data_IF_030274888354
#
_entry.id   IF_030274888354
#
_cell.length_a   1.000
_cell.length_b   1.000
_cell.length_c   1.000
_cell.angle_alpha   90.00
_cell.angle_beta   90.00
_cell.angle_gamma   90.00
#
_symmetry.space_group_name_H-M   'P 1'
#
loop_
_entity.id
_entity.type
_entity.pdbx_description
1 polymer ?
#
# COMPACT_ATOMS: atom_id res chain seq x y z
N UNK A 1 -14.32 -7.11 -4.98
CA UNK A 1 -13.10 -6.00 -5.63
C UNK A 1 -11.97 -5.87 -5.02
N UNK A 2 -10.90 -5.30 -5.38
CA UNK A 2 -9.89 -4.93 -4.80
C UNK A 2 -9.31 -3.54 -4.62
N UNK A 3 -8.96 -3.09 -3.47
CA UNK A 3 -9.09 -1.71 -2.95
C UNK A 3 -7.29 -1.56 -2.88
N UNK A 4 -7.21 -0.37 -3.05
CA UNK A 4 -6.42 0.66 -3.49
C UNK A 4 -6.15 1.76 -2.53
N UNK A 5 -4.79 2.31 -1.89
CA UNK A 5 -5.08 3.66 -0.89
C UNK A 5 -3.52 4.29 -1.84
N UNK A 6 -3.41 5.75 -2.57
CA UNK A 6 -2.74 5.72 -3.14
C UNK A 6 -2.18 7.67 -2.88
N UNK A 7 -1.65 7.88 -3.34
CA UNK A 7 -1.13 9.53 -3.26
C UNK A 7 -0.96 9.63 -4.57
N UNK A 8 -0.65 11.09 -5.17
CA UNK A 8 -0.28 11.56 -6.14
C UNK A 8 0.94 11.05 -7.00
N UNK A 9 1.96 10.84 -5.77
CA UNK A 9 3.42 10.97 -6.52
C UNK A 9 3.58 9.48 -6.66
N UNK A 10 5.03 9.34 -8.04
CA UNK A 10 4.81 7.79 -8.75
C UNK A 10 5.93 7.35 -7.87
N UNK A 11 5.56 6.19 -7.83
CA UNK A 11 6.59 5.10 -7.23
C UNK A 11 7.58 4.59 -8.39
N UNK A 12 9.02 5.31 -8.35
CA UNK A 12 10.09 4.91 -9.65
C UNK A 12 9.97 3.61 -10.01
N UNK A 13 9.51 2.55 -9.61
CA UNK A 13 9.69 0.92 -9.86
C UNK A 13 8.58 0.59 -10.68
N UNK A 14 7.45 0.79 -10.33
CA UNK A 14 6.48 0.50 -10.81
C UNK A 14 6.08 1.18 -12.15
N UNK A 15 6.07 2.66 -11.71
CA UNK A 15 5.56 3.69 -12.70
C UNK A 15 4.07 4.31 -12.35
N UNK A 16 3.82 3.83 -10.90
CA UNK A 16 2.05 3.86 -10.79
C UNK A 16 2.56 4.60 -9.55
N UNK A 17 0.85 5.40 -9.15
CA UNK A 17 1.08 6.22 -7.84
C UNK A 17 1.60 5.30 -6.52
N UNK A 18 2.02 6.07 -5.26
CA UNK A 18 2.62 5.40 -4.41
C UNK A 18 1.59 4.88 -3.26
N UNK A 19 1.80 4.12 -3.13
CA UNK A 19 1.09 3.26 -1.53
C UNK A 19 0.75 3.93 -0.33
N UNK A 20 0.01 4.01 0.90
CA UNK A 20 0.08 4.34 1.78
C UNK A 20 1.68 4.32 2.70
N UNK A 21 2.07 3.03 2.54
CA UNK A 21 3.08 2.61 3.38
C UNK A 21 4.46 3.24 2.78
N UNK A 22 4.31 3.97 1.43
CA UNK A 22 5.60 4.09 0.78
C UNK A 22 5.22 5.25 1.15
N UNK A 23 4.26 6.42 1.32
CA UNK A 23 4.20 7.68 1.74
C UNK A 23 4.12 7.95 3.11
N UNK A 24 3.77 7.62 4.29
CA UNK A 24 4.17 7.30 5.35
C UNK A 24 5.90 7.14 5.86
N UNK A 25 6.47 6.33 5.07
CA UNK A 25 7.61 5.89 5.49
C UNK A 25 8.40 7.16 4.93
N UNK A 26 8.32 7.93 3.97
CA UNK A 26 8.87 9.42 3.47
C UNK A 26 8.25 10.50 5.12
N UNK A 27 7.31 10.36 5.15
CA UNK A 27 6.84 11.20 6.04
C UNK A 27 7.57 11.02 7.13
N UNK A 28 8.11 9.71 8.04
CA UNK A 28 8.84 9.80 9.03
C UNK A 28 9.75 9.45 8.58
N UNK A 29 10.64 9.91 7.92
CA UNK A 29 11.99 10.16 7.24
C UNK A 29 11.93 11.76 7.21
N UNK A 30 11.37 12.22 6.90
CA UNK A 30 11.30 13.99 6.92
C UNK A 30 11.42 14.45 7.95
N UNK A 31 11.54 13.81 9.56
CA UNK A 31 11.19 14.72 10.70
C UNK A 31 10.56 15.56 11.05
N UNK A 32 9.25 15.48 10.31
CA UNK A 32 7.84 16.90 10.18
C UNK A 32 6.88 16.27 11.48
N UNK A 33 7.19 15.34 11.74
CA UNK A 33 6.14 14.41 12.30
C UNK A 33 5.99 14.79 13.54
N UNK A 34 4.77 15.13 14.27
CA UNK A 34 4.71 15.62 15.93
C UNK A 34 4.84 14.67 16.47
N UNK A 35 5.25 14.66 17.80
CA UNK A 35 5.26 13.07 18.09
C UNK A 35 4.19 12.14 18.73
N UNK A 36 2.94 12.69 18.80
CA UNK A 36 1.46 11.60 18.59
C UNK A 36 1.28 11.28 17.28
N UNK A 37 1.41 11.95 16.52
CA UNK A 37 1.61 11.10 14.98
C UNK A 37 2.80 10.19 14.71
N UNK A 38 3.85 10.35 15.08
CA UNK A 38 5.41 9.40 15.19
C UNK A 38 4.67 8.16 15.68
N UNK A 39 4.20 8.34 16.97
CA UNK A 39 3.83 7.20 17.79
C UNK A 39 2.84 6.67 17.36
N UNK A 40 1.51 7.33 16.54
CA UNK A 40 0.47 6.06 15.45
C UNK A 40 0.45 5.75 14.54
N UNK A 41 1.83 6.24 14.06
CA UNK A 41 2.25 5.98 12.71
C UNK A 41 3.08 4.60 13.09
N UNK A 42 3.97 4.39 14.18
CA UNK A 42 4.75 3.16 14.81
C UNK A 42 3.59 1.98 15.16
N UNK A 43 2.39 2.59 15.52
CA UNK A 43 1.60 1.79 15.76
C UNK A 43 1.00 0.62 15.06
N UNK A 44 0.59 1.33 13.91
CA UNK A 44 0.07 0.84 12.91
C UNK A 44 0.31 0.44 11.92
N UNK A 45 2.26 0.53 11.90
CA UNK A 45 3.56 0.06 10.94
C UNK A 45 3.50 -1.40 11.75
N UNK A 46 3.66 -1.41 12.77
CA UNK A 46 3.87 -2.71 13.98
C UNK A 46 2.46 -3.55 13.74
N UNK A 47 1.16 -3.14 13.17
CA UNK A 47 -0.18 -3.77 13.34
C UNK A 47 -0.21 -4.49 12.21
N UNK A 48 0.32 -3.74 11.22
CA UNK A 48 0.31 -4.31 9.75
C UNK A 48 1.23 -5.57 9.48
N UNK A 49 2.67 -5.07 10.49
CA UNK A 49 3.80 -6.10 9.96
C UNK A 49 3.09 -7.55 11.23
N UNK A 50 1.98 -7.29 11.86
CA UNK A 50 1.91 -8.92 12.58
C UNK A 50 0.58 -9.10 11.71
N UNK A 51 -0.19 -8.58 11.03
CA UNK A 51 -1.31 -8.69 10.37
C UNK A 51 -1.74 -8.80 9.05
N UNK A 52 -0.11 -8.44 8.25
CA UNK A 52 -0.36 -8.77 7.07
C UNK A 52 1.13 -9.09 6.11
N UNK A 53 1.12 -10.24 5.85
CA UNK A 53 2.52 -10.37 4.94
C UNK A 53 2.92 -9.38 4.15
N UNK A 54 4.63 -10.18 4.29
CA UNK A 54 5.11 -8.98 2.80
C UNK A 54 5.32 -9.84 2.07
N UNK A 55 4.67 -9.73 0.61
CA UNK A 55 4.51 -10.94 -0.63
C UNK A 55 5.76 -10.53 -1.47
N UNK A 56 6.37 -9.52 -1.07
CA UNK A 56 7.03 -9.70 -2.37
C UNK A 56 8.84 -10.34 -1.78
N UNK A 57 8.72 -10.45 -0.32
CA UNK A 57 9.16 -11.94 -0.01
C UNK A 57 9.58 -12.62 -0.64
N UNK A 58 8.17 -12.96 -0.84
CA UNK A 58 7.39 -14.09 -0.61
C UNK A 58 7.40 -14.97 -1.79
N UNK A 59 7.49 -13.64 -3.54
CA UNK A 59 6.76 -13.96 -4.76
C UNK A 59 8.25 -14.90 -4.84
N UNK A 60 8.03 -15.71 -5.94
CA UNK A 60 8.83 -16.44 -6.32
C UNK A 60 8.85 -16.25 -7.54
N UNK A 61 9.03 -15.10 -8.02
CA UNK A 61 9.54 -14.50 -9.06
C UNK A 61 11.17 -14.28 -9.38
N UNK A 62 11.39 -14.91 -10.63
CA UNK A 62 12.62 -15.04 -11.16
C UNK A 62 13.18 -14.16 -12.23
N UNK A 63 12.22 -13.12 -12.21
CA UNK A 63 12.36 -11.27 -12.68
C UNK A 63 12.43 -10.97 -11.89
N UNK A 64 13.38 -10.14 -11.74
CA UNK A 64 13.42 -8.65 -10.76
C UNK A 64 12.58 -7.50 -10.85
N UNK A 65 12.50 -7.52 -12.08
CA UNK A 65 11.63 -6.23 -13.02
C UNK A 65 10.19 -6.59 -12.42
N UNK A 66 9.28 -7.70 -12.36
CA UNK A 66 8.80 -7.68 -12.45
C UNK A 66 8.06 -7.87 -10.41
N UNK A 67 9.27 -7.82 -10.06
CA UNK A 67 9.38 -7.64 -8.54
C UNK A 67 8.91 -6.61 -8.10
N UNK A 68 9.74 -5.57 -8.88
CA UNK A 68 9.60 -4.16 -8.75
C UNK A 68 8.30 -3.34 -9.07
N UNK A 69 7.63 -4.07 -10.22
CA UNK A 69 6.32 -3.53 -10.70
C UNK A 69 4.99 -4.06 -10.33
N UNK A 70 5.46 -5.25 -9.41
CA UNK A 70 4.07 -5.81 -8.61
C UNK A 70 3.71 -5.04 -7.62
N UNK A 71 2.25 -4.46 -7.63
CA UNK A 71 1.24 -3.61 -7.09
C UNK A 71 0.37 -4.55 -5.68
N UNK A 72 0.21 -4.37 -4.53
CA UNK A 72 -0.51 -4.74 -3.56
C UNK A 72 -1.85 -4.24 -3.40
N UNK A 73 -2.91 -4.91 -3.49
CA UNK A 73 -4.11 -4.27 -2.98
C UNK A 73 -4.72 -5.34 -1.95
N UNK A 74 -5.46 -4.83 -1.60
CA UNK A 74 -6.63 -5.68 -0.27
C UNK A 74 -7.75 -6.22 -0.81
N UNK A 75 -8.36 -6.86 -0.51
CA UNK A 75 -9.61 -7.35 -0.73
C UNK A 75 -10.26 -6.87 0.00
N UNK A 76 -11.67 -6.63 -0.69
CA UNK A 76 -12.87 -5.93 0.19
C UNK A 76 -13.05 -6.51 1.42
N UNK A 77 -13.11 -7.34 1.89
CA UNK A 77 -13.75 -8.06 2.71
C UNK A 77 -12.55 -8.10 3.87
N UNK A 78 -11.42 -7.79 3.91
CA UNK A 78 -10.31 -7.27 4.92
C UNK A 78 -10.14 -6.16 5.31
N UNK A 79 -11.68 -6.41 6.44
CA UNK A 79 -12.22 -5.24 6.94
C UNK A 79 -11.38 -4.48 8.12
N UNK A 80 -10.50 -5.30 8.71
CA UNK A 80 -10.09 -4.33 10.09
C UNK A 80 -8.52 -3.94 9.10
N UNK A 81 -7.88 -4.62 7.79
CA UNK A 81 -6.98 -3.76 7.27
C UNK A 81 -7.70 -2.55 6.45
N UNK A 82 -8.96 -2.58 6.33
CA UNK A 82 -9.25 -1.30 5.58
C UNK A 82 -9.33 -0.40 6.37
N UNK A 83 -9.66 -0.93 7.97
CA UNK A 83 -10.02 0.35 8.62
C UNK A 83 -8.57 1.10 9.41
N UNK A 84 -7.76 0.08 9.52
CA UNK A 84 -6.31 0.80 9.56
C UNK A 84 -5.67 1.84 8.79
N UNK A 85 -5.62 1.33 7.46
CA UNK A 85 -5.64 1.95 6.20
C UNK A 85 -6.47 3.27 6.09
N UNK A 86 -7.43 3.40 6.84
CA UNK A 86 -8.23 5.04 6.79
C UNK A 86 -7.97 5.62 8.10
N UNK A 87 -6.65 5.28 9.13
CA UNK A 87 -6.58 5.75 10.40
C UNK A 87 -4.54 6.14 9.63
N UNK A 88 -4.61 5.37 8.98
CA UNK A 88 -3.34 5.92 8.74
C UNK A 88 -3.53 7.50 7.20
N UNK A 89 -4.98 7.44 6.27
CA UNK A 89 -5.20 8.06 5.42
C UNK A 89 -5.25 9.47 6.58
N UNK A 90 -5.80 9.07 7.44
CA UNK A 90 -6.34 10.48 8.40
C UNK A 90 -4.92 10.99 8.94
N UNK A 91 -3.59 10.25 9.44
CA UNK A 91 -2.39 10.91 9.75
C UNK A 91 -1.72 11.65 8.65
N UNK A 92 -1.77 10.90 7.48
CA UNK A 92 -1.17 11.47 6.34
C UNK A 92 -2.25 12.79 5.53
N UNK A 93 -3.53 13.22 5.90
CA UNK A 93 -4.06 13.90 5.40
C UNK A 93 -3.41 15.07 6.42
N UNK A 94 -3.24 14.87 8.25
CA UNK A 94 -2.83 16.43 8.66
C UNK A 94 -1.73 16.66 7.73
N UNK A 95 -0.68 16.15 6.98
CA UNK A 95 0.37 16.53 6.76
C UNK A 95 0.39 17.04 4.80
N UNK A 96 -1.01 16.92 4.64
CA UNK A 96 -1.37 17.66 3.33
C UNK A 96 -1.17 16.44 2.32
N UNK A 97 -0.81 15.96 2.56
CA UNK A 97 -1.95 14.53 1.28
C UNK A 97 -2.67 13.97 1.23
N UNK A 98 -2.56 14.21 0.02
CA UNK A 98 -4.21 14.18 -0.84
C UNK A 98 -4.64 12.44 -1.26
N UNK A 99 -5.03 11.61 -0.45
CA UNK A 99 -4.97 10.57 -0.90
C UNK A 99 -6.45 9.97 -1.14
N UNK A 100 -6.39 9.16 -1.97
CA UNK A 100 -7.35 8.59 -3.18
C UNK A 100 -7.60 7.23 -2.98
N UNK A 101 -8.72 6.65 -2.76
CA UNK A 101 -9.18 4.81 -3.08
C UNK A 101 -9.43 4.71 -4.07
N UNK A 102 -9.23 3.57 -4.43
CA UNK A 102 -8.90 3.19 -5.81
C UNK A 102 -9.80 1.37 -5.75
N UNK A 103 -10.89 1.15 -6.93
CA UNK A 103 -11.69 0.21 -6.61
C UNK A 103 -11.49 -0.78 -8.09
N UNK A 104 -11.20 -1.89 -8.07
CA UNK A 104 -10.80 -2.52 -9.21
C UNK A 104 -11.13 -4.06 -9.23
N UNK A 105 -11.50 -4.67 -10.25
CA UNK A 105 -11.67 -6.16 -10.45
C UNK A 105 -10.50 -6.63 -11.63
N UNK A 106 -9.55 -5.55 -11.95
CA UNK A 106 -8.57 -6.08 -13.02
C UNK A 106 -7.10 -5.67 -12.02
N UNK A 107 -6.79 -6.05 -11.39
CA UNK A 107 -4.90 -5.62 -10.89
C UNK A 107 -4.18 -6.44 -11.84
N UNK A 108 -4.47 -7.28 -12.23
CA UNK A 108 -2.96 -7.57 -13.36
C UNK A 108 -2.49 -9.31 -13.10
N UNK A 109 -1.17 -9.49 -13.51
CA UNK A 109 -1.10 -10.72 -13.57
C UNK A 109 -0.98 -10.50 -12.06
N UNK A 110 -1.79 -12.02 -11.23
CA UNK A 110 -1.31 -12.08 -9.64
C UNK A 110 0.14 -12.82 -9.38
N UNK A 111 0.88 -12.57 -8.68
CA UNK A 111 2.04 -13.49 -8.34
C UNK A 111 2.03 -13.53 -7.11
N UNK A 112 1.03 -13.25 -5.75
CA UNK A 112 1.14 -13.74 -4.47
C UNK A 112 -0.30 -13.39 -4.13
N UNK A 113 -1.52 -14.11 -3.80
CA UNK A 113 -2.46 -13.57 -2.84
C UNK A 113 -2.46 -14.84 -1.50
N UNK A 114 -3.15 -13.84 -0.56
CA UNK A 114 -3.62 -14.43 0.89
C UNK A 114 -5.41 -14.14 0.91
N UNK A 115 -5.85 -14.14 2.53
CA UNK A 115 -7.11 -13.90 2.72
C UNK A 115 -7.61 -12.47 2.88
N UNK A 116 -5.96 -11.98 2.95
CA UNK A 116 -6.84 -10.29 3.04
C UNK A 116 -5.83 -8.91 1.68
N UNK A 117 -5.20 -9.79 0.99
CA UNK A 117 -4.47 -9.07 0.26
C UNK A 117 -4.04 -9.89 -1.61
N UNK A 118 -3.85 -9.22 -2.46
CA UNK A 118 -3.46 -9.55 -3.79
C UNK A 118 -2.63 -9.18 -4.57
N UNK A 119 -1.35 -9.30 -4.66
CA UNK A 119 -0.22 -8.50 -4.99
C UNK A 119 -0.41 -9.24 -6.80
N UNK A 120 -0.33 -8.33 -7.84
CA UNK A 120 -0.09 -8.44 -8.96
C UNK A 120 0.65 -7.59 -9.71
N UNK A 121 0.96 -7.78 -11.22
CA UNK A 121 1.48 -6.83 -12.27
C UNK A 121 0.15 -6.21 -12.72
N UNK A 122 0.47 -4.55 -12.81
CA UNK A 122 -0.80 -4.24 -13.35
C UNK A 122 -0.51 -4.61 -14.52
N UNK A 123 -2.14 -4.84 -15.50
CA UNK A 123 -2.03 -4.54 -16.98
C UNK A 123 -2.14 -3.17 -17.57
N UNK A 124 -1.93 -2.72 -18.52
CA UNK A 124 -1.82 -1.56 -19.22
C UNK A 124 -2.90 -0.88 -18.64
N UNK A 125 -4.29 -1.24 -18.78
CA UNK A 125 -4.90 -0.67 -18.02
C UNK A 125 -5.86 -0.67 -16.92
N UNK A 126 -5.09 -1.52 -15.90
CA UNK A 126 -5.47 -1.46 -14.50
C UNK A 126 -5.57 0.28 -13.78
N UNK A 127 -5.77 0.55 -13.25
CA UNK A 127 -5.99 1.81 -12.80
C UNK A 127 -5.11 1.52 -11.28
N UNK A 128 -4.45 2.03 -11.22
CA UNK A 128 -3.02 2.44 -9.84
C UNK A 128 -3.35 3.32 -9.74
#
# INVERSE_FOLDING_TARGET
MFIRFVVSELDPDSGRRQGLFQAAERLSESGDLEPGDHDQLERLGAWFDENLKRPLRLAMSSRPHRKAQAISWFKDNARAHIAKMRELEEVLGRYGAAVQLIKTRRVGYVVYQDQFQIVACPFGDTPA
#
